data_IF_625020643397
#
_entry.id   IF_625020643397
#
_cell.length_a   1.000
_cell.length_b   1.000
_cell.length_c   1.000
_cell.angle_alpha   90.00
_cell.angle_beta   90.00
_cell.angle_gamma   90.00
#
_symmetry.space_group_name_H-M   'P 1'
#
loop_
_entity.id
_entity.type
_entity.pdbx_description
1 polymer ?
#
# COMPACT_ATOMS: atom_id res chain seq x y z
N UNK A 1 19.78 -4.21 12.48
CA UNK A 1 18.56 -4.95 11.99
C UNK A 1 18.25 -4.88 10.34
N UNK A 2 18.81 -6.12 10.13
CA UNK A 2 18.41 -5.66 8.54
C UNK A 2 16.81 -6.14 7.83
N UNK A 3 16.48 -5.41 7.14
CA UNK A 3 15.06 -5.51 6.44
C UNK A 3 15.53 -5.96 5.27
N UNK A 4 14.66 -7.38 4.78
CA UNK A 4 14.30 -8.03 3.54
C UNK A 4 13.16 -7.17 2.68
N UNK A 5 13.86 -6.85 1.17
CA UNK A 5 12.89 -6.72 0.36
C UNK A 5 13.21 -7.70 -1.00
N UNK A 6 11.99 -8.23 -0.91
CA UNK A 6 11.86 -8.98 -2.08
C UNK A 6 11.41 -8.38 -3.33
N UNK A 7 12.15 -8.42 -4.37
CA UNK A 7 11.42 -8.00 -5.65
C UNK A 7 10.51 -9.24 -6.05
N UNK A 8 9.17 -8.11 -6.05
CA UNK A 8 8.02 -9.22 -6.51
C UNK A 8 7.06 -8.48 -7.78
N UNK A 9 8.25 -7.64 -8.67
CA UNK A 9 7.90 -6.47 -9.39
C UNK A 9 7.65 -8.00 -10.61
N UNK A 10 5.57 -7.93 -11.09
CA UNK A 10 5.59 -8.99 -12.21
C UNK A 10 5.81 -7.94 -13.44
N UNK A 11 5.91 -8.43 -14.93
CA UNK A 11 5.55 -7.40 -16.02
C UNK A 11 3.72 -7.14 -16.13
N UNK A 12 3.16 -7.30 -15.42
CA UNK A 12 1.54 -7.09 -15.39
C UNK A 12 1.79 -5.58 -15.29
N UNK A 13 1.51 -5.09 -16.72
CA UNK A 13 1.27 -3.56 -16.61
C UNK A 13 0.34 -2.79 -15.97
N UNK A 14 1.03 -2.15 -15.19
CA UNK A 14 0.69 -0.89 -14.33
C UNK A 14 0.40 0.16 -15.07
N UNK A 15 -0.93 0.12 -15.63
CA UNK A 15 -1.54 1.40 -16.76
C UNK A 15 -0.76 2.37 -17.05
N UNK A 16 -0.32 3.54 -16.25
CA UNK A 16 0.00 4.81 -16.18
C UNK A 16 1.72 4.37 -15.11
N UNK A 17 2.31 5.47 -15.92
CA UNK A 17 3.80 5.64 -15.40
C UNK A 17 3.87 7.34 -15.38
N UNK A 18 5.10 8.06 -14.42
CA UNK A 18 5.71 8.76 -14.49
C UNK A 18 5.48 9.61 -13.17
N UNK A 19 4.95 8.47 -11.90
CA UNK A 19 4.92 8.79 -10.85
C UNK A 19 6.28 10.09 -10.07
N UNK A 20 5.83 11.11 -9.93
CA UNK A 20 6.73 11.95 -8.92
C UNK A 20 7.04 11.92 -7.85
N UNK A 21 6.82 10.59 -6.76
CA UNK A 21 7.12 10.31 -5.52
C UNK A 21 7.61 11.37 -4.98
N UNK A 22 6.29 12.60 -4.55
CA UNK A 22 6.38 13.17 -3.89
C UNK A 22 6.16 12.81 -2.10
N UNK A 23 5.18 12.12 -1.67
CA UNK A 23 4.77 11.61 -0.92
C UNK A 23 4.75 10.01 -0.28
N UNK A 24 4.52 9.37 0.57
CA UNK A 24 4.05 8.42 0.96
C UNK A 24 3.16 8.36 2.12
N UNK A 25 2.00 7.46 1.44
CA UNK A 25 0.77 6.76 2.16
C UNK A 25 0.89 5.11 2.22
N UNK A 26 0.38 5.62 3.63
CA UNK A 26 0.47 3.96 4.61
C UNK A 26 -1.07 3.41 4.92
N UNK A 27 -1.26 2.63 4.74
CA UNK A 27 -2.59 1.77 4.36
C UNK A 27 -1.88 0.39 4.92
N UNK A 28 -3.76 -0.08 5.85
CA UNK A 28 -3.70 -1.57 6.10
C UNK A 28 -4.95 -1.93 5.27
N UNK A 29 -4.43 -3.24 5.12
CA UNK A 29 -5.33 -4.09 4.61
C UNK A 29 -6.60 -4.52 4.29
N UNK A 30 -7.10 -3.91 5.69
CA UNK A 30 -8.34 -4.20 6.48
C UNK A 30 -9.31 -5.04 6.41
N UNK A 31 -8.30 -6.41 5.71
CA UNK A 31 -8.71 -7.62 5.93
C UNK A 31 -7.82 -8.39 6.73
N UNK A 32 -7.79 -9.84 7.34
CA UNK A 32 -7.34 -10.80 8.43
C UNK A 32 -6.52 -11.33 6.90
N UNK A 33 -5.36 -11.22 6.72
CA UNK A 33 -4.42 -12.04 5.47
C UNK A 33 -2.95 -11.12 5.11
N UNK A 34 -2.38 -11.67 4.42
CA UNK A 34 -1.65 -11.52 3.49
C UNK A 34 -1.24 -11.38 2.12
N UNK A 35 -1.27 -10.35 1.54
CA UNK A 35 -1.38 -9.55 -0.06
C UNK A 35 -0.08 -9.18 -0.55
N UNK A 36 -0.36 -9.48 -1.47
CA UNK A 36 0.27 -8.59 -2.51
C UNK A 36 -0.10 -8.37 -3.94
N UNK A 37 -1.08 -8.23 -3.88
CA UNK A 37 -1.54 -8.11 -5.42
C UNK A 37 -1.77 -6.52 -5.56
N UNK A 38 -1.68 -6.57 -7.19
CA UNK A 38 -2.21 -5.10 -7.73
C UNK A 38 -2.57 -6.19 -9.17
N UNK A 39 -3.91 -5.52 -8.75
CA UNK A 39 -4.66 -5.68 -10.27
C UNK A 39 -4.62 -4.93 -11.49
N UNK A 40 -5.22 -5.63 -12.57
CA UNK A 40 -4.42 -5.25 -14.04
C UNK A 40 -5.25 -3.75 -14.15
N UNK A 41 -5.94 -2.91 -13.62
CA UNK A 41 -6.12 -1.55 -13.59
C UNK A 41 -4.89 -0.79 -13.00
N UNK A 42 -4.36 -1.58 -11.90
CA UNK A 42 -3.48 -0.52 -11.31
C UNK A 42 -3.94 -0.11 -10.27
N UNK A 43 -5.07 -1.06 -9.39
CA UNK A 43 -5.44 -0.79 -8.32
C UNK A 43 -4.24 -1.92 -7.07
N UNK A 44 -3.88 -1.23 -6.05
CA UNK A 44 -2.81 -1.78 -5.06
C UNK A 44 -1.62 -1.01 -4.35
N UNK A 45 -0.94 -1.47 -4.49
CA UNK A 45 0.08 -0.83 -3.80
C UNK A 45 1.57 -1.24 -4.38
N UNK A 46 2.93 -0.48 -3.65
CA UNK A 46 4.11 -0.23 -4.45
C UNK A 46 4.94 -1.22 -3.54
N UNK A 47 4.38 -1.48 -2.53
CA UNK A 47 4.98 -2.27 -1.32
C UNK A 47 3.82 -2.66 -0.52
N UNK A 48 3.95 -4.23 0.26
CA UNK A 48 3.31 -4.87 0.82
C UNK A 48 4.46 -5.45 2.01
N UNK A 49 4.10 -5.12 2.81
CA UNK A 49 4.70 -5.40 4.30
C UNK A 49 3.64 -6.81 4.60
N UNK A 50 4.22 -7.80 5.07
CA UNK A 50 4.17 -9.08 5.49
C UNK A 50 4.22 -8.93 7.36
N UNK A 51 3.70 -9.90 8.16
CA UNK A 51 3.71 -10.47 9.36
C UNK A 51 5.08 -10.46 10.06
N UNK A 52 5.55 -10.94 9.12
CA UNK A 52 7.11 -11.43 9.61
C UNK A 52 7.73 -10.19 9.22
N UNK A 53 7.40 -8.98 9.16
CA UNK A 53 8.35 -7.69 8.26
C UNK A 53 9.01 -7.93 7.21
N UNK A 54 8.42 -9.17 6.32
CA UNK A 54 8.97 -9.40 4.35
C UNK A 54 8.40 -7.97 4.10
N UNK A 55 9.36 -7.57 3.30
CA UNK A 55 8.61 -6.13 2.57
C UNK A 55 8.80 -6.70 0.81
N UNK A 56 7.19 -6.49 0.52
CA UNK A 56 7.17 -7.33 -1.29
C UNK A 56 7.48 -6.04 -1.81
N UNK A 57 8.28 -5.91 -2.69
CA UNK A 57 8.40 -4.31 -3.95
C UNK A 57 7.11 -5.26 -4.95
N UNK A 58 6.18 -4.60 -4.76
CA UNK A 58 5.44 -5.08 -6.46
C UNK A 58 5.30 -4.23 -7.73
N UNK A 59 5.61 -3.21 -7.52
CA UNK A 59 6.29 -2.43 -8.67
C UNK A 59 6.72 -1.02 -8.55
N UNK A 60 7.43 -0.68 -9.86
CA UNK A 60 8.85 0.26 -9.35
C UNK A 60 8.16 1.24 -9.42
N UNK A 61 9.00 2.51 -8.74
CA UNK A 61 8.20 4.08 -8.35
C UNK A 61 8.00 4.80 -9.32
N UNK A 62 8.12 4.17 -10.61
CA UNK A 62 7.55 5.25 -11.86
C UNK A 62 6.04 4.83 -11.97
N UNK A 63 5.82 3.76 -11.56
CA UNK A 63 4.46 3.21 -11.72
C UNK A 63 3.17 4.10 -10.88
N UNK A 64 2.50 4.31 -11.33
CA UNK A 64 1.33 5.46 -10.50
C UNK A 64 0.38 4.00 -10.57
N UNK A 65 0.05 3.40 -9.04
CA UNK A 65 -0.74 2.65 -8.95
C UNK A 65 -2.60 3.55 -7.95
N UNK A 66 -3.46 2.99 -7.92
CA UNK A 66 -4.21 3.12 -7.24
C UNK A 66 -4.69 3.18 -6.02
N UNK A 67 -4.05 3.67 -5.24
CA UNK A 67 -3.84 3.35 -3.78
C UNK A 67 -4.45 4.62 -3.11
N UNK A 68 -4.54 5.95 -3.54
CA UNK A 68 -5.10 7.18 -2.27
C UNK A 68 -6.63 7.65 -3.55
N UNK A 69 -7.40 7.31 -2.61
CA UNK A 69 -8.82 8.01 -3.00
C UNK A 69 -9.02 9.38 -3.39
N UNK A 70 -10.10 9.93 -3.91
CA UNK A 70 -10.28 11.01 -4.25
C UNK A 70 -10.78 11.97 -3.93
N UNK A 71 -11.58 11.18 -3.09
CA UNK A 71 -12.57 11.64 -1.82
C UNK A 71 -13.20 11.89 -0.85
N UNK A 72 -11.81 10.70 -0.24
CA UNK A 72 -12.07 10.03 0.91
C UNK A 72 -11.61 11.34 2.31
N UNK A 73 -11.80 11.41 3.39
CA UNK A 73 -11.53 11.70 5.00
C UNK A 73 -10.14 12.73 4.33
N UNK A 74 -9.06 11.58 4.56
CA UNK A 74 -7.09 12.07 4.51
C UNK A 74 -7.29 12.60 2.58
N UNK A 75 -7.98 12.09 2.22
CA UNK A 75 -8.11 13.24 0.90
C UNK A 75 -7.88 14.33 0.86
N UNK A 76 -8.88 14.63 1.62
CA UNK A 76 -9.91 16.05 2.21
C UNK A 76 -9.12 16.69 2.74
N UNK A 77 -8.11 15.94 3.80
CA UNK A 77 -7.04 16.63 4.31
C UNK A 77 -5.82 16.95 4.10
N UNK A 78 -5.61 15.87 3.40
CA UNK A 78 -3.97 16.21 2.22
C UNK A 78 -4.52 15.65 1.10
N UNK A 79 -4.95 17.29 0.37
CA UNK A 79 -5.36 17.82 -1.02
C UNK A 79 -4.26 17.19 -2.01
N UNK A 80 -3.32 17.68 -1.54
CA UNK A 80 -1.83 17.77 -2.43
C UNK A 80 -1.44 15.96 -2.93
N UNK A 81 -1.51 15.19 -1.73
CA UNK A 81 -1.21 13.54 -2.24
C UNK A 81 -1.96 13.18 -3.20
N UNK A 82 -1.78 12.49 -4.20
CA UNK A 82 -2.57 11.96 -5.49
C UNK A 82 -1.51 10.50 -5.89
N UNK A 83 -2.45 9.42 -6.63
CA UNK A 83 -1.95 8.47 -6.91
C UNK A 83 -0.79 9.25 -7.79
N UNK A 84 -0.55 10.03 -8.79
CA UNK A 84 0.43 10.34 -9.74
C UNK A 84 1.63 10.72 -8.78
N UNK A 85 1.46 11.29 -7.68
CA UNK A 85 2.41 11.61 -7.26
C UNK A 85 3.46 11.05 -5.54
N UNK A 86 2.32 9.56 -5.69
CA UNK A 86 2.27 9.08 -4.32
C UNK A 86 2.90 7.45 -4.14
N UNK A 87 4.29 7.06 -3.31
CA UNK A 87 4.55 6.02 -3.32
C UNK A 87 2.71 5.29 -2.02
N UNK A 88 2.85 4.14 -2.27
CA UNK A 88 2.21 3.38 -1.17
C UNK A 88 2.28 2.07 -0.79
N UNK A 89 2.41 1.88 0.21
CA UNK A 89 2.61 0.74 1.05
C UNK A 89 1.46 0.43 2.12
N UNK A 90 0.94 -1.22 1.78
CA UNK A 90 0.20 -1.78 2.59
C UNK A 90 0.47 -2.49 3.76
N UNK A 91 -0.13 -2.03 4.59
CA UNK A 91 0.52 -2.88 5.58
C UNK A 91 -0.62 -4.24 6.19
N UNK A 92 0.11 -5.82 5.35
CA UNK A 92 -0.81 -7.19 5.91
C UNK A 92 -1.28 -7.01 7.47
N UNK A 93 -2.62 -7.48 7.71
CA UNK A 93 -3.10 -7.00 8.79
C UNK A 93 -3.03 -8.64 9.18
N UNK A 94 -3.06 -8.52 10.99
CA UNK A 94 -3.81 -10.06 11.41
C UNK A 94 -5.39 -9.89 12.28
N UNK A 95 -5.63 -8.61 12.06
CA UNK A 95 -6.56 -8.45 12.68
C UNK A 95 -7.81 -8.34 11.05
N UNK A 96 -9.00 -8.12 10.88
CA UNK A 96 -9.95 -7.43 10.04
C UNK A 96 -10.04 -6.49 10.48
N UNK A 97 -10.89 -5.76 9.70
CA UNK A 97 -11.04 -3.98 9.20
C UNK A 97 -12.49 -3.50 10.62
N UNK A 98 -12.63 -4.83 11.14
CA UNK A 98 -13.71 -4.91 11.78
C UNK A 98 -13.92 -5.18 13.14
N UNK A 99 -12.99 -5.23 13.65
CA UNK A 99 -12.01 -5.69 15.06
C UNK A 99 -12.52 -4.35 16.05
N UNK A 100 -12.45 -4.41 17.31
CA UNK A 100 -12.79 -3.44 18.33
C UNK A 100 -11.38 -2.61 17.90
N UNK A 101 -11.26 -1.27 18.13
CA UNK A 101 -10.09 -0.37 17.87
C UNK A 101 -9.03 -1.08 18.95
N UNK A 102 -9.43 -1.77 20.08
CA UNK A 102 -8.94 -2.20 21.06
C UNK A 102 -7.76 -3.42 20.57
N UNK A 103 -8.52 -4.32 20.00
CA UNK A 103 -7.84 -5.43 19.48
C UNK A 103 -7.00 -5.00 18.02
N UNK A 104 -7.30 -3.88 17.14
CA UNK A 104 -6.53 -3.57 16.20
C UNK A 104 -5.61 -2.75 17.22
N UNK A 105 -5.70 -2.34 17.82
CA UNK A 105 -4.03 -1.91 18.88
C UNK A 105 -2.81 -3.25 19.25
N UNK A 106 -3.46 -4.34 19.38
CA UNK A 106 -2.73 -5.45 19.68
C UNK A 106 -2.20 -5.87 18.69
N UNK A 107 -2.53 -5.21 16.91
CA UNK A 107 -1.75 -6.18 16.08
C UNK A 107 -1.02 -5.38 15.57
N UNK A 108 -0.70 -4.13 16.10
CA UNK A 108 0.00 -2.88 15.05
C UNK A 108 1.27 -2.95 15.72
N UNK A 109 1.10 -2.59 17.10
CA UNK A 109 2.25 -2.51 18.54
C UNK A 109 2.53 -3.64 18.98
#
# INVERSE_FOLDING_TARGET
MQYKIINAISFASVPLRGNKNQYLAIHYLGVVGQSRELASDGTGAHYYIYWDGTIYQRCSHDAIVWAVGTAGYYTQKHPYARNANTISIELCCKCDGYSTRADEQKWYF
#
